data_IF_758400351982
#
_entry.id   IF_758400351982
#
_cell.length_a   1.000
_cell.length_b   1.000
_cell.length_c   1.000
_cell.angle_alpha   90.00
_cell.angle_beta   90.00
_cell.angle_gamma   90.00
#
_symmetry.space_group_name_H-M   'P 1'
#
loop_
_entity.id
_entity.type
_entity.pdbx_description
1 polymer ?
#
# COMPACT_ATOMS: atom_id res chain seq x y z
N UNK A 1 -40.42 -80.56 43.02
CA UNK A 1 -41.11 -79.54 41.66
C UNK A 1 -41.47 -78.37 42.68
N UNK A 2 -39.54 -78.23 42.74
CA UNK A 2 -39.67 -76.64 43.61
C UNK A 2 -38.97 -75.76 42.77
N UNK A 3 -39.56 -74.33 42.56
CA UNK A 3 -38.67 -72.61 42.38
C UNK A 3 -38.06 -73.03 41.35
N UNK A 4 -38.17 -73.17 40.22
CA UNK A 4 -37.27 -72.24 39.31
C UNK A 4 -37.83 -71.15 38.47
N UNK A 5 -39.29 -70.80 38.57
CA UNK A 5 -39.74 -69.41 37.76
C UNK A 5 -39.64 -68.20 38.30
N UNK A 6 -38.79 -67.90 39.60
CA UNK A 6 -38.30 -66.92 40.20
C UNK A 6 -36.49 -66.48 39.40
N UNK A 7 -36.15 -67.30 39.61
CA UNK A 7 -34.39 -66.99 38.91
C UNK A 7 -34.35 -66.56 37.17
N UNK A 8 -35.19 -67.07 36.31
CA UNK A 8 -35.49 -66.57 35.49
C UNK A 8 -35.96 -64.36 35.41
N UNK A 9 -36.98 -64.47 36.40
CA UNK A 9 -37.11 -62.79 36.19
C UNK A 9 -35.91 -62.53 37.05
N UNK A 10 -35.13 -62.70 37.85
CA UNK A 10 -33.72 -61.57 38.24
C UNK A 10 -32.96 -61.34 37.03
N UNK A 11 -32.97 -62.80 36.50
CA UNK A 11 -31.66 -62.63 35.37
C UNK A 11 -32.11 -62.12 33.98
N UNK A 12 -33.66 -62.08 33.80
CA UNK A 12 -34.20 -61.15 32.46
C UNK A 12 -33.74 -59.23 33.35
N UNK A 13 -34.31 -59.11 34.72
CA UNK A 13 -34.04 -57.89 35.19
C UNK A 13 -32.92 -57.71 35.30
N UNK A 14 -31.39 -58.07 35.32
CA UNK A 14 -30.17 -58.19 35.20
C UNK A 14 -29.80 -57.39 33.62
N UNK A 15 -30.45 -58.17 33.01
CA UNK A 15 -30.12 -58.28 31.29
C UNK A 15 -30.77 -56.83 30.70
N UNK A 16 -32.08 -56.63 31.04
CA UNK A 16 -32.43 -55.48 30.62
C UNK A 16 -32.24 -54.35 31.74
N UNK A 17 -31.43 -54.23 32.96
CA UNK A 17 -31.18 -53.01 33.74
C UNK A 17 -29.52 -52.86 32.76
N UNK A 18 -28.93 -53.35 31.90
CA UNK A 18 -27.81 -53.48 31.37
C UNK A 18 -27.81 -53.32 30.39
N UNK A 19 -28.84 -53.74 29.43
CA UNK A 19 -29.46 -53.26 28.23
C UNK A 19 -29.66 -51.56 28.07
N UNK A 20 -30.23 -51.57 29.51
CA UNK A 20 -31.03 -49.67 29.44
C UNK A 20 -29.68 -48.91 29.55
N UNK A 21 -28.75 -49.62 30.71
CA UNK A 21 -27.94 -48.69 30.66
C UNK A 21 -26.52 -48.54 29.31
N UNK A 22 -26.65 -49.60 28.34
CA UNK A 22 -25.67 -49.62 27.22
C UNK A 22 -26.83 -48.37 26.39
N UNK A 23 -27.92 -48.65 26.03
CA UNK A 23 -28.80 -47.71 25.18
C UNK A 23 -28.72 -46.29 25.70
N UNK A 24 -28.83 -45.77 27.11
CA UNK A 24 -28.72 -44.72 27.78
C UNK A 24 -27.20 -43.89 27.59
N UNK A 25 -26.17 -44.70 27.43
CA UNK A 25 -24.57 -44.47 27.44
C UNK A 25 -24.80 -43.82 25.36
N UNK A 26 -25.51 -44.95 24.74
CA UNK A 26 -25.20 -44.99 23.23
C UNK A 26 -25.95 -43.70 23.15
N UNK A 27 -26.95 -43.24 23.32
CA UNK A 27 -28.16 -41.99 23.30
C UNK A 27 -27.32 -40.70 23.61
N UNK A 28 -26.58 -40.70 24.65
CA UNK A 28 -25.58 -39.62 25.26
C UNK A 28 -24.36 -39.65 24.49
N UNK A 29 -23.82 -40.48 24.29
CA UNK A 29 -22.65 -40.10 23.47
C UNK A 29 -22.57 -39.95 21.96
N UNK A 30 -24.17 -40.23 21.76
CA UNK A 30 -24.35 -39.89 20.03
C UNK A 30 -24.74 -38.33 20.39
N UNK A 31 -25.50 -38.21 20.85
CA UNK A 31 -25.94 -36.36 21.52
C UNK A 31 -24.44 -35.11 21.78
N UNK A 32 -23.79 -36.47 22.13
CA UNK A 32 -22.57 -35.37 22.97
C UNK A 32 -21.82 -35.06 21.23
N UNK A 33 -21.37 -36.23 21.23
CA UNK A 33 -20.61 -36.08 19.32
C UNK A 33 -21.85 -35.20 18.29
N UNK A 34 -23.00 -35.43 18.52
CA UNK A 34 -24.08 -34.09 17.66
C UNK A 34 -23.63 -32.85 17.89
N UNK A 35 -23.89 -32.70 19.23
CA UNK A 35 -23.49 -31.44 19.45
C UNK A 35 -22.29 -30.80 19.28
N UNK A 36 -20.94 -31.59 19.63
CA UNK A 36 -19.53 -31.46 19.37
C UNK A 36 -19.72 -30.81 17.69
N UNK A 37 -20.01 -31.56 16.83
CA UNK A 37 -19.86 -31.73 15.14
C UNK A 37 -20.65 -30.67 14.69
N UNK A 38 -21.75 -30.15 15.40
CA UNK A 38 -22.29 -29.21 15.54
C UNK A 38 -21.49 -27.57 15.58
N UNK A 39 -20.55 -27.38 16.65
CA UNK A 39 -20.44 -26.35 17.25
C UNK A 39 -19.06 -26.56 16.06
N UNK A 40 -18.19 -27.61 16.07
CA UNK A 40 -17.03 -27.31 15.14
C UNK A 40 -17.12 -26.94 14.02
N UNK A 41 -18.64 -27.45 13.34
CA UNK A 41 -18.94 -26.91 11.84
C UNK A 41 -19.45 -25.61 12.37
N UNK A 42 -19.61 -25.01 13.06
CA UNK A 42 -20.33 -23.14 13.30
C UNK A 42 -19.23 -22.51 13.36
N UNK A 43 -17.83 -23.37 14.05
CA UNK A 43 -16.67 -22.46 14.38
C UNK A 43 -15.88 -22.91 13.16
N UNK A 44 -15.85 -23.46 12.38
CA UNK A 44 -15.61 -23.42 11.02
C UNK A 44 -15.72 -22.38 10.03
N UNK A 45 -17.05 -22.40 10.35
CA UNK A 45 -17.87 -21.27 9.75
C UNK A 45 -17.35 -19.86 10.31
N UNK A 46 -17.73 -19.46 11.16
CA UNK A 46 -17.14 -18.25 11.78
C UNK A 46 -15.83 -17.71 11.73
N UNK A 47 -15.23 -18.91 11.48
CA UNK A 47 -13.64 -18.64 10.97
C UNK A 47 -13.07 -17.92 9.19
N UNK A 48 -14.30 -18.87 8.79
CA UNK A 48 -14.22 -18.49 6.96
C UNK A 48 -15.09 -16.95 7.10
N UNK A 49 -16.35 -16.61 7.49
CA UNK A 49 -17.00 -15.13 7.79
C UNK A 49 -15.74 -14.02 8.30
N UNK A 50 -14.64 -14.22 9.50
CA UNK A 50 -14.04 -12.98 10.02
C UNK A 50 -12.60 -13.36 8.69
N UNK A 51 -12.17 -14.65 8.11
CA UNK A 51 -11.68 -14.21 7.14
C UNK A 51 -11.96 -13.98 5.80
N UNK A 52 -13.31 -14.01 5.43
CA UNK A 52 -13.50 -13.23 4.02
C UNK A 52 -13.69 -11.58 4.56
N UNK A 53 -13.97 -11.47 5.61
CA UNK A 53 -14.05 -9.77 5.85
C UNK A 53 -13.13 -9.45 5.43
N UNK A 54 -12.22 -10.17 6.04
CA UNK A 54 -10.97 -9.24 5.81
C UNK A 54 -9.85 -9.30 4.44
N UNK A 55 -10.60 -10.25 3.57
CA UNK A 55 -10.41 -10.43 2.24
C UNK A 55 -10.99 -9.40 1.77
N UNK A 56 -12.50 -9.12 1.63
CA UNK A 56 -12.92 -8.24 1.24
C UNK A 56 -13.10 -6.82 1.67
N UNK A 57 -12.51 -6.42 2.41
CA UNK A 57 -11.63 -4.47 2.83
C UNK A 57 -10.45 -4.89 1.93
N UNK A 58 -9.47 -6.11 1.81
CA UNK A 58 -8.22 -5.94 0.96
C UNK A 58 -8.23 -6.09 -0.18
N UNK A 59 -8.97 -6.50 -0.94
CA UNK A 59 -9.24 -6.87 -2.23
C UNK A 59 -10.30 -6.66 -3.02
N UNK A 60 -11.53 -6.16 -2.17
CA UNK A 60 -12.76 -6.27 -2.94
C UNK A 60 -13.36 -4.36 -2.56
N UNK A 61 -14.59 -4.26 -2.78
CA UNK A 61 -15.27 -3.14 -3.05
C UNK A 61 -14.52 -2.05 -1.81
N UNK A 62 -14.44 -2.91 -0.30
CA UNK A 62 -13.95 -1.33 0.68
C UNK A 62 -12.45 -1.72 0.21
N UNK A 63 -11.73 -2.21 -0.43
CA UNK A 63 -10.51 -1.86 -0.76
C UNK A 63 -10.20 0.05 -0.98
N UNK A 64 -11.03 -0.13 -2.34
CA UNK A 64 -11.00 1.36 -2.89
C UNK A 64 -11.41 2.51 -2.60
N UNK A 65 -12.94 2.29 -1.83
CA UNK A 65 -13.66 2.91 -0.90
C UNK A 65 -13.32 3.45 0.49
N UNK A 66 -13.07 2.24 1.26
CA UNK A 66 -12.90 2.87 2.80
C UNK A 66 -10.86 2.49 2.93
N UNK A 67 -10.25 1.81 2.56
CA UNK A 67 -9.45 1.41 2.99
C UNK A 67 -7.78 2.38 2.46
N UNK A 68 -8.05 2.19 1.30
CA UNK A 68 -7.13 3.47 0.49
C UNK A 68 -7.07 4.77 0.64
N UNK A 69 -8.16 5.56 0.79
CA UNK A 69 -8.58 6.74 1.22
C UNK A 69 -7.76 6.77 2.89
N UNK A 70 -7.69 6.15 3.80
CA UNK A 70 -7.44 5.52 4.76
C UNK A 70 -5.99 5.70 4.89
N UNK A 71 -5.46 5.14 4.12
CA UNK A 71 -3.81 5.25 3.89
C UNK A 71 -3.40 6.15 3.73
N UNK A 72 -3.82 6.82 2.23
CA UNK A 72 -3.63 7.96 1.85
C UNK A 72 -3.28 8.99 2.83
N UNK A 73 -4.50 9.15 3.72
CA UNK A 73 -4.44 10.34 4.79
C UNK A 73 -3.41 10.20 6.10
N UNK A 74 -3.23 8.62 6.57
CA UNK A 74 -2.39 8.65 6.99
C UNK A 74 -1.02 8.31 6.88
N UNK A 75 -0.57 8.11 5.58
CA UNK A 75 0.80 8.28 4.98
C UNK A 75 1.34 9.66 4.52
N UNK A 76 0.31 10.57 4.06
CA UNK A 76 0.45 11.55 3.48
C UNK A 76 0.67 12.94 5.20
N UNK A 77 0.00 12.17 6.45
CA UNK A 77 0.11 13.22 7.47
C UNK A 77 1.82 12.43 7.78
N UNK A 78 1.73 11.02 7.98
CA UNK A 78 2.40 10.44 8.43
C UNK A 78 2.82 9.74 9.77
N UNK A 79 1.03 9.60 10.37
CA UNK A 79 0.53 9.63 11.62
C UNK A 79 -0.12 7.75 11.49
N UNK A 80 -0.22 7.44 12.92
CA UNK A 80 -1.03 5.80 13.21
C UNK A 80 -2.10 6.99 12.81
N UNK A 81 -3.12 5.77 12.15
CA UNK A 81 -4.82 5.77 12.09
C UNK A 81 -5.43 4.49 12.91
N UNK A 82 -6.42 4.98 13.24
CA UNK A 82 -7.82 3.10 13.94
C UNK A 82 -8.85 3.90 13.06
N UNK A 83 -9.21 2.71 12.61
CA UNK A 83 -10.95 3.19 12.12
C UNK A 83 -11.21 1.85 11.70
N UNK A 84 -12.66 1.99 12.00
CA UNK A 84 -13.99 0.74 11.70
C UNK A 84 -14.58 0.67 9.94
N UNK A 85 -14.09 0.02 9.48
CA UNK A 85 -14.75 -0.27 8.11
C UNK A 85 -16.19 -1.06 8.32
N UNK A 86 -17.11 -0.40 7.70
CA UNK A 86 -18.63 -1.06 8.23
C UNK A 86 -18.85 -1.60 7.16
N UNK A 87 -19.25 -3.47 7.19
CA UNK A 87 -19.52 -3.87 5.77
C UNK A 87 -20.95 -3.78 5.66
N UNK A 88 -21.41 -3.79 4.38
CA UNK A 88 -22.99 -3.81 3.87
C UNK A 88 -23.40 -5.26 4.00
N UNK A 89 -24.59 -4.86 4.50
CA UNK A 89 -25.52 -6.14 4.98
C UNK A 89 -26.09 -7.44 3.92
N UNK A 90 -25.69 -6.57 2.60
CA UNK A 90 -25.84 -7.50 1.49
C UNK A 90 -24.27 -8.45 1.77
N UNK A 91 -23.15 -8.26 2.13
CA UNK A 91 -22.06 -8.69 2.10
C UNK A 91 -21.98 -9.64 3.49
N UNK A 92 -23.34 -9.32 4.33
CA UNK A 92 -22.85 -10.54 5.35
C UNK A 92 -23.78 -11.47 5.37
N UNK A 93 -23.11 -12.97 5.87
CA UNK A 93 -24.28 -14.18 6.21
C UNK A 93 -25.16 -13.93 6.90
N UNK A 94 -26.32 -14.41 6.69
CA UNK A 94 -27.94 -14.43 7.53
C UNK A 94 -27.40 -14.48 8.93
N UNK A 95 -26.89 -15.04 9.21
CA UNK A 95 -26.04 -15.68 10.84
C UNK A 95 -25.68 -15.25 11.03
N UNK A 96 -24.49 -13.63 10.89
CA UNK A 96 -23.68 -13.03 11.29
C UNK A 96 -24.07 -11.91 11.61
N UNK A 97 -23.93 -11.26 13.16
CA UNK A 97 -24.81 -10.62 13.56
C UNK A 97 -23.44 -9.11 13.72
N UNK A 98 -22.12 -9.38 13.36
CA UNK A 98 -20.54 -8.00 13.23
C UNK A 98 -20.38 -7.87 12.25
N UNK A 99 -20.97 -7.08 11.85
CA UNK A 99 -20.47 -6.50 10.30
C UNK A 99 -19.00 -5.30 10.22
N UNK A 100 -18.23 -4.94 11.08
CA UNK A 100 -17.13 -4.30 11.54
C UNK A 100 -15.81 -5.53 11.66
N UNK A 101 -15.22 -4.20 10.31
CA UNK A 101 -13.11 -4.46 10.50
C UNK A 101 -12.66 -3.36 10.93
N UNK A 102 -11.93 -3.63 12.27
CA UNK A 102 -10.91 -2.63 12.69
C UNK A 102 -9.71 -2.55 11.88
N UNK A 103 -9.50 -1.00 11.52
CA UNK A 103 -7.72 -0.97 10.88
C UNK A 103 -7.51 -0.40 11.84
N UNK A 104 -5.96 -0.68 12.33
CA UNK A 104 -5.21 -0.12 13.02
C UNK A 104 -3.85 -0.03 11.82
N UNK A 105 -3.05 1.62 11.91
CA UNK A 105 -1.96 1.46 11.31
C UNK A 105 -0.83 2.04 12.13
N UNK A 106 0.35 1.21 12.58
CA UNK A 106 1.42 1.55 12.97
C UNK A 106 2.56 1.62 12.45
N UNK A 107 2.76 2.66 12.97
CA UNK A 107 4.50 2.90 12.71
C UNK A 107 5.29 2.54 13.48
N UNK A 108 6.29 1.71 13.52
CA UNK A 108 7.54 1.40 14.31
C UNK A 108 9.01 1.30 13.27
N UNK A 109 9.34 0.84 12.82
CA UNK A 109 10.72 0.39 11.94
C UNK A 109 10.26 0.36 10.57
N UNK A 110 8.71 -0.39 9.90
CA UNK A 110 8.37 -0.32 9.13
C UNK A 110 6.68 0.43 8.62
N UNK A 111 5.89 0.35 8.18
CA UNK A 111 4.70 1.11 8.27
C UNK A 111 3.86 -0.61 7.98
N UNK A 112 3.64 -0.83 8.85
CA UNK A 112 2.23 -2.11 9.29
C UNK A 112 1.08 -1.49 9.16
N UNK A 113 0.64 -2.53 8.88
CA UNK A 113 -1.39 -2.51 9.00
C UNK A 113 -1.86 -3.89 10.27
N UNK A 114 -2.70 -3.44 10.70
CA UNK A 114 -3.26 -4.55 11.29
C UNK A 114 -5.15 -4.41 11.15
N UNK A 115 -5.50 -5.53 10.65
CA UNK A 115 -6.77 -5.80 10.77
C UNK A 115 -7.43 -6.72 11.79
N UNK A 116 -8.47 -6.63 12.16
CA UNK A 116 -9.40 -7.37 13.46
C UNK A 116 -10.75 -7.54 12.76
N UNK A 117 -11.10 -8.54 12.53
CA UNK A 117 -12.45 -8.83 12.41
C UNK A 117 -13.40 -9.95 13.34
N UNK A 118 -14.13 -10.01 13.53
CA UNK A 118 -15.22 -10.45 14.24
C UNK A 118 -16.66 -11.05 13.80
N UNK A 119 -16.80 -12.32 14.02
CA UNK A 119 -17.87 -12.81 13.61
C UNK A 119 -18.59 -13.56 14.27
N UNK A 120 -19.69 -14.05 14.52
CA UNK A 120 -20.90 -14.74 15.50
C UNK A 120 -21.79 -15.32 14.70
N UNK A 121 -21.23 -16.70 14.50
CA UNK A 121 -22.57 -17.68 13.77
C UNK A 121 -22.82 -18.60 14.42
N UNK A 122 -24.25 -18.02 14.56
CA UNK A 122 -25.05 -18.92 15.34
C UNK A 122 -24.61 -18.94 17.06
N UNK A 123 -23.90 -17.85 17.47
CA UNK A 123 -23.65 -17.91 18.78
C UNK A 123 -21.94 -18.05 19.12
N UNK A 124 -21.72 -18.54 17.75
CA UNK A 124 -19.76 -18.99 18.03
C UNK A 124 -19.47 -18.13 17.47
N UNK A 125 -18.69 -16.91 18.19
CA UNK A 125 -17.78 -15.81 18.30
C UNK A 125 -16.15 -16.03 17.88
N UNK A 126 -15.63 -15.48 16.78
CA UNK A 126 -14.27 -15.98 16.45
C UNK A 126 -13.87 -14.37 16.27
N UNK A 127 -12.54 -14.31 16.66
CA UNK A 127 -12.02 -13.17 16.55
C UNK A 127 -11.09 -13.57 15.61
N UNK A 128 -10.55 -12.95 14.45
CA UNK A 128 -9.55 -13.14 14.11
C UNK A 128 -8.48 -11.66 13.61
N UNK A 129 -6.60 -11.99 13.68
CA UNK A 129 -6.21 -10.62 13.23
C UNK A 129 -5.55 -11.26 12.17
N UNK A 130 -5.51 -9.62 11.26
CA UNK A 130 -4.31 -10.12 10.29
C UNK A 130 -3.46 -8.93 10.19
N UNK A 131 -2.06 -9.02 10.14
CA UNK A 131 -1.27 -8.40 10.12
C UNK A 131 -0.25 -8.24 8.89
N UNK A 132 0.72 -7.25 8.66
CA UNK A 132 1.37 -7.00 7.56
C UNK A 132 2.22 -5.99 7.16
N UNK A 133 2.99 -6.38 6.52
CA UNK A 133 3.78 -4.74 5.60
C UNK A 133 2.65 -4.22 4.75
N UNK A 134 2.75 -2.73 4.74
CA UNK A 134 1.61 -2.18 3.47
C UNK A 134 2.66 -1.60 2.65
N UNK A 135 3.96 -1.42 2.70
CA UNK A 135 4.67 -0.69 1.98
C UNK A 135 5.60 -1.70 1.02
N UNK A 136 5.78 -1.39 -0.06
CA UNK A 136 6.85 -2.48 -1.00
C UNK A 136 7.74 -2.19 -0.32
N UNK A 137 8.60 -3.33 -0.23
CA UNK A 137 9.78 -3.48 0.30
C UNK A 137 11.26 -2.19 -0.30
N UNK A 138 10.83 -3.12 -1.92
CA UNK A 138 12.37 -1.35 -2.47
C UNK A 138 12.11 -0.30 -1.23
N UNK A 139 10.87 0.57 -1.06
CA UNK A 139 10.55 1.79 -0.85
C UNK A 139 10.97 1.90 0.98
N UNK A 140 11.28 0.73 1.71
CA UNK A 140 11.61 0.57 2.51
C UNK A 140 12.92 0.11 3.05
N UNK A 141 13.70 -0.31 1.69
CA UNK A 141 15.40 -0.48 1.81
C UNK A 141 16.17 -0.03 2.56
N UNK A 142 15.74 1.71 3.09
CA UNK A 142 16.91 2.65 3.41
C UNK A 142 18.10 2.83 2.41
N UNK A 143 18.08 2.05 1.44
CA UNK A 143 18.77 2.98 0.51
C UNK A 143 18.16 4.07 -0.40
N UNK A 144 18.50 5.78 -0.53
CA UNK A 144 18.23 6.61 -0.79
C UNK A 144 18.68 6.78 -2.63
N UNK A 145 18.98 5.44 -3.16
CA UNK A 145 19.39 5.81 -4.53
C UNK A 145 18.65 4.11 -4.93
N UNK A 146 17.91 3.64 -5.83
CA UNK A 146 17.46 2.36 -6.11
C UNK A 146 17.66 2.97 -8.06
N UNK A 147 18.79 1.64 -8.08
CA UNK A 147 19.15 1.25 -9.57
C UNK A 147 20.07 0.16 -9.55
N UNK A 148 20.11 -0.36 -11.32
CA UNK A 148 20.83 -1.97 -10.56
C UNK A 148 22.05 -1.83 -10.20
N UNK A 149 22.92 -1.11 -10.19
CA UNK A 149 24.27 -1.46 -9.05
C UNK A 149 23.86 -1.19 -7.51
N UNK A 150 22.51 -0.83 -7.47
CA UNK A 150 22.24 -0.63 -5.88
C UNK A 150 21.53 -2.53 -5.74
N UNK A 151 21.12 -2.63 -6.19
CA UNK A 151 20.16 -3.39 -6.05
C UNK A 151 20.66 -4.63 -6.50
N UNK A 152 20.58 -5.73 -5.03
CA UNK A 152 20.83 -6.78 -5.06
C UNK A 152 20.40 -7.92 -6.45
N UNK A 153 21.38 -8.92 -6.76
CA UNK A 153 21.31 -9.66 -7.93
C UNK A 153 19.88 -10.43 -8.20
N UNK A 154 19.52 -10.86 -7.24
CA UNK A 154 18.56 -11.57 -6.37
C UNK A 154 17.50 -11.24 -6.39
N UNK A 155 17.41 -9.84 -6.41
CA UNK A 155 16.03 -9.03 -6.39
C UNK A 155 16.05 -8.25 -7.86
N UNK A 156 16.81 -8.62 -8.94
CA UNK A 156 17.16 -7.51 -9.75
C UNK A 156 15.45 -7.97 -10.48
N UNK A 157 14.88 -9.18 -11.00
CA UNK A 157 13.72 -9.24 -11.80
C UNK A 157 12.61 -8.33 -11.20
N UNK A 158 12.48 -8.77 -9.48
CA UNK A 158 11.44 -7.62 -8.99
C UNK A 158 11.38 -6.55 -9.15
N UNK A 159 12.62 -5.78 -9.13
CA UNK A 159 12.58 -4.48 -9.15
C UNK A 159 12.24 -3.74 -11.02
N UNK A 160 12.76 -4.57 -11.61
CA UNK A 160 12.45 -4.16 -13.04
C UNK A 160 10.89 -4.42 -13.46
N UNK A 161 10.51 -5.15 -13.06
CA UNK A 161 8.90 -5.36 -12.52
C UNK A 161 8.27 -4.01 -12.20
N UNK A 162 9.02 -3.88 -10.92
CA UNK A 162 8.44 -2.76 -10.16
C UNK A 162 8.61 -1.19 -11.20
N UNK A 163 9.70 -0.83 -11.76
CA UNK A 163 10.19 0.03 -12.68
C UNK A 163 9.20 -0.21 -14.30
N UNK A 164 8.87 -1.19 -14.84
CA UNK A 164 8.10 -1.27 -15.62
C UNK A 164 6.57 -1.08 -15.32
N UNK A 165 6.02 -1.48 -13.95
CA UNK A 165 4.74 -0.93 -13.88
C UNK A 165 4.53 0.39 -13.28
N UNK A 166 5.61 0.99 -12.92
CA UNK A 166 5.89 2.48 -12.64
C UNK A 166 5.81 3.20 -13.83
N UNK A 167 6.35 2.61 -14.60
CA UNK A 167 6.71 3.68 -16.42
C UNK A 167 4.92 3.42 -17.19
N UNK A 168 4.62 2.42 -17.12
CA UNK A 168 3.45 1.83 -17.90
C UNK A 168 2.09 2.74 -16.73
N UNK A 169 1.70 2.53 -15.15
CA UNK A 169 0.80 3.09 -15.03
C UNK A 169 0.49 4.65 -14.47
N UNK A 170 2.08 4.95 -14.35
CA UNK A 170 1.98 6.44 -13.59
C UNK A 170 1.10 7.10 -14.51
N UNK A 171 0.37 7.91 -13.73
CA UNK A 171 -1.12 8.85 -14.51
C UNK A 171 -1.55 9.89 -13.18
N UNK A 172 -1.51 10.79 -13.50
CA UNK A 172 -2.27 11.88 -12.20
C UNK A 172 -3.65 11.42 -12.54
N UNK A 173 -4.44 10.92 -13.39
CA UNK A 173 -5.62 10.46 -13.00
C UNK A 173 -6.25 9.44 -12.45
N UNK A 174 -5.17 8.85 -11.37
CA UNK A 174 -5.72 7.96 -10.45
C UNK A 174 -5.63 8.64 -8.95
N UNK A 175 -5.09 9.38 -8.88
CA UNK A 175 -4.49 10.43 -7.54
C UNK A 175 -5.22 11.38 -7.66
N UNK A 176 -6.51 11.32 -6.48
CA UNK A 176 -7.15 12.61 -6.27
C UNK A 176 -6.00 13.52 -5.07
N UNK A 177 -5.29 14.36 -5.61
CA UNK A 177 -4.13 15.52 -5.55
C UNK A 177 -4.89 16.44 -4.28
N UNK A 178 -4.70 16.38 -3.18
CA UNK A 178 -4.50 17.40 -2.27
C UNK A 178 -4.50 19.07 -2.79
N UNK A 179 -5.68 19.32 -2.07
CA UNK A 179 -5.63 21.07 -2.94
C UNK A 179 -4.53 22.27 -2.64
N UNK A 180 -3.89 21.56 -1.46
CA UNK A 180 -2.30 21.99 -1.92
C UNK A 180 -0.81 21.57 -2.89
N UNK A 181 -1.33 20.68 -3.70
CA UNK A 181 -0.69 19.79 -4.77
C UNK A 181 -1.00 20.34 -6.18
N UNK A 182 0.33 20.59 -6.60
CA UNK A 182 -0.54 20.94 -8.19
C UNK A 182 0.04 19.53 -8.83
N UNK A 183 -0.60 19.29 -10.09
CA UNK A 183 -0.57 17.90 -10.77
C UNK A 183 -0.19 18.71 -12.13
N UNK A 184 1.55 17.94 -12.88
CA UNK A 184 1.53 18.50 -14.23
C UNK A 184 1.65 16.76 -14.79
N UNK A 185 1.12 16.70 -15.81
CA UNK A 185 1.12 15.62 -16.71
C UNK A 185 1.72 16.09 -18.44
N UNK A 186 2.87 16.11 -18.64
CA UNK A 186 3.21 16.63 -19.90
C UNK A 186 3.66 15.90 -20.60
N UNK A 187 3.62 15.65 -21.90
CA UNK A 187 3.79 14.76 -22.94
C UNK A 187 4.13 15.91 -24.26
N UNK A 188 4.71 15.59 -25.34
CA UNK A 188 4.96 15.88 -26.87
C UNK A 188 6.45 17.45 -26.69
N UNK A 189 7.00 17.32 -24.94
CA UNK A 189 7.89 18.72 -25.09
C UNK A 189 8.98 18.01 -25.30
N UNK A 190 9.97 18.95 -26.06
CA UNK A 190 11.94 18.72 -25.97
C UNK A 190 12.09 18.92 -25.18
N UNK A 191 12.00 20.19 -23.91
CA UNK A 191 12.68 20.96 -23.41
C UNK A 191 11.43 21.39 -22.20
N UNK A 192 11.01 21.02 -20.41
CA UNK A 192 10.79 21.76 -19.97
C UNK A 192 11.81 22.68 -19.17
N UNK A 193 10.72 23.99 -18.25
CA UNK A 193 11.68 24.43 -17.18
C UNK A 193 11.11 24.75 -16.27
N UNK A 194 11.30 24.78 -15.26
CA UNK A 194 10.59 25.10 -13.94
C UNK A 194 11.39 25.64 -13.40
N UNK A 195 11.10 26.89 -12.78
CA UNK A 195 11.91 28.46 -12.00
C UNK A 195 11.19 28.60 -10.92
N UNK A 196 12.00 28.94 -10.12
CA UNK A 196 10.90 29.30 -8.43
C UNK A 196 11.29 31.18 -8.60
N UNK A 197 10.14 31.46 -8.71
CA UNK A 197 10.22 33.99 -8.88
C UNK A 197 10.15 34.04 -7.59
N UNK A 198 9.47 32.77 -6.33
CA UNK A 198 9.52 33.80 -5.06
C UNK A 198 8.84 31.82 -4.05
N UNK A 199 9.06 32.41 -2.69
CA UNK A 199 8.16 31.31 -1.99
C UNK A 199 7.05 30.45 -2.31
N UNK A 200 6.87 29.25 -2.82
CA UNK A 200 5.93 28.32 -3.26
C UNK A 200 4.67 29.08 -4.59
N UNK A 201 5.98 29.82 -5.14
CA UNK A 201 5.66 30.41 -6.85
C UNK A 201 6.63 29.91 -7.96
N UNK A 202 6.01 29.41 -8.63
CA UNK A 202 6.74 28.54 -9.84
C UNK A 202 6.27 28.65 -11.07
N UNK A 203 7.43 29.10 -11.99
CA UNK A 203 6.92 28.93 -13.14
C UNK A 203 7.28 27.90 -14.16
N UNK A 204 6.25 27.14 -14.98
CA UNK A 204 6.95 26.02 -15.81
C UNK A 204 6.59 26.66 -16.99
N UNK A 205 7.36 26.37 -18.06
CA UNK A 205 7.72 26.64 -19.21
C UNK A 205 8.11 25.13 -20.06
N UNK A 206 7.15 25.03 -21.22
CA UNK A 206 7.30 23.73 -21.94
C UNK A 206 7.79 24.46 -23.24
N UNK A 207 8.66 23.65 -24.14
CA UNK A 207 9.33 24.40 -25.24
C UNK A 207 9.05 23.04 -26.41
N UNK A 208 8.50 23.11 -27.57
CA UNK A 208 8.86 22.55 -28.47
C UNK A 208 9.49 23.11 -29.91
N UNK A 209 10.57 22.60 -30.78
CA UNK A 209 10.85 23.43 -31.76
C UNK A 209 9.96 24.08 -32.70
N UNK A 210 8.10 23.08 -32.82
CA UNK A 210 7.67 23.99 -33.49
C UNK A 210 6.48 25.10 -33.13
N UNK A 211 7.35 24.81 -31.87
CA UNK A 211 6.34 26.65 -30.65
C UNK A 211 7.09 27.87 -31.16
N UNK A 212 6.22 28.91 -31.50
CA UNK A 212 7.02 30.30 -31.40
C UNK A 212 6.71 30.93 -30.15
N UNK A 213 6.16 30.53 -29.43
CA UNK A 213 6.32 30.60 -28.29
C UNK A 213 6.07 29.57 -26.66
N UNK A 214 6.83 29.47 -25.89
CA UNK A 214 6.65 28.78 -24.76
C UNK A 214 4.87 28.20 -24.23
N UNK A 215 4.65 27.44 -24.34
CA UNK A 215 3.79 26.81 -23.13
C UNK A 215 4.19 27.82 -21.60
N UNK A 216 3.23 27.74 -20.75
CA UNK A 216 3.41 28.77 -19.50
C UNK A 216 2.46 28.33 -18.78
N UNK A 217 2.73 27.75 -17.68
CA UNK A 217 1.72 27.38 -16.45
C UNK A 217 2.51 28.33 -14.62
N UNK A 218 1.74 28.95 -14.26
CA UNK A 218 2.21 29.27 -12.85
C UNK A 218 1.33 28.37 -11.66
N UNK A 219 2.48 27.98 -10.97
CA UNK A 219 2.26 26.99 -9.80
C UNK A 219 2.57 27.78 -8.54
N UNK A 220 1.22 27.15 -7.75
CA UNK A 220 1.06 28.45 -6.47
C UNK A 220 0.81 27.35 -5.31
N UNK A 221 1.47 26.31 -5.65
CA UNK A 221 1.32 25.27 -4.94
C UNK A 221 2.71 24.54 -4.14
N UNK A 222 2.55 24.09 -2.90
CA UNK A 222 3.81 23.88 -2.36
C UNK A 222 4.41 22.54 -2.29
N UNK A 223 3.43 21.65 -2.79
CA UNK A 223 4.11 20.03 -3.12
C UNK A 223 3.60 20.23 -4.80
N UNK A 224 4.53 19.61 -5.64
CA UNK A 224 4.45 19.50 -7.35
C UNK A 224 4.61 17.79 -7.43
N UNK A 225 3.87 17.22 -8.21
CA UNK A 225 3.91 15.88 -8.57
C UNK A 225 3.87 16.38 -10.52
N UNK A 226 5.12 15.79 -11.22
CA UNK A 226 5.25 16.54 -12.65
C UNK A 226 5.50 15.20 -12.81
N UNK A 227 5.03 14.53 -14.13
CA UNK A 227 5.30 13.56 -15.16
C UNK A 227 5.40 13.63 -16.49
N UNK A 228 6.41 13.63 -16.36
CA UNK A 228 7.23 14.29 -17.92
C UNK A 228 7.00 12.89 -19.14
N UNK A 229 6.38 12.54 -19.28
CA UNK A 229 6.69 11.65 -20.83
C UNK A 229 7.26 12.13 -22.48
N UNK A 230 8.18 10.57 -22.58
CA UNK A 230 8.59 11.36 -24.02
C UNK A 230 7.77 11.33 -25.09
N UNK A 231 7.76 11.62 -26.32
CA UNK A 231 7.09 11.77 -27.49
C UNK A 231 7.77 11.11 -28.54
N UNK A 232 7.61 9.47 -28.91
CA UNK A 232 8.09 9.28 -30.18
C UNK A 232 8.97 9.17 -29.59
N UNK A 233 11.07 9.26 -30.21
CA UNK A 233 11.99 8.73 -29.99
C UNK A 233 13.12 10.30 -29.86
N UNK A 234 12.35 11.30 -29.40
CA UNK A 234 12.95 12.76 -28.89
C UNK A 234 13.46 12.27 -27.20
N UNK A 235 14.55 13.04 -27.17
CA UNK A 235 14.96 12.80 -26.01
C UNK A 235 14.18 13.81 -25.41
N UNK A 236 14.07 14.16 -23.72
CA UNK A 236 13.30 15.49 -23.26
C UNK A 236 14.53 15.92 -21.93
N UNK A 237 14.47 16.57 -22.04
CA UNK A 237 14.79 17.53 -20.51
C UNK A 237 14.28 18.13 -19.92
N UNK A 238 14.53 18.20 -18.39
CA UNK A 238 13.52 18.86 -17.63
C UNK A 238 15.54 19.77 -16.81
N UNK A 239 14.31 21.24 -16.77
CA UNK A 239 15.23 22.42 -15.88
C UNK A 239 15.27 22.33 -15.03
N UNK A 240 15.35 22.23 -14.04
CA UNK A 240 15.66 22.84 -12.31
C UNK A 240 16.54 24.19 -11.89
N UNK A 241 15.65 25.02 -12.49
CA UNK A 241 16.39 26.80 -12.62
C UNK A 241 16.76 27.02 -14.04
N UNK A 242 17.12 28.25 -13.29
CA UNK A 242 17.70 29.15 -14.72
C UNK A 242 19.41 29.21 -14.93
N UNK A 243 19.85 29.05 -15.96
CA UNK A 243 21.60 29.07 -15.94
C UNK A 243 22.13 30.43 -15.72
N UNK A 244 21.45 31.29 -16.15
CA UNK A 244 21.47 32.94 -15.49
C UNK A 244 21.64 32.95 -14.05
N UNK A 245 20.79 32.26 -13.06
CA UNK A 245 20.37 32.44 -12.13
C UNK A 245 20.92 31.24 -11.27
N UNK A 246 22.03 30.46 -11.32
CA UNK A 246 22.85 29.73 -11.09
C UNK A 246 23.06 29.45 -9.07
N UNK A 247 22.95 30.72 -8.16
CA UNK A 247 22.81 30.49 -6.98
C UNK A 247 21.70 30.97 -6.51
N UNK A 248 20.20 31.08 -7.02
CA UNK A 248 19.17 31.40 -6.66
C UNK A 248 18.88 30.20 -5.75
N UNK A 249 18.04 30.10 -5.02
CA UNK A 249 17.58 28.78 -4.44
C UNK A 249 16.33 28.16 -4.47
N UNK A 250 16.25 26.87 -5.46
CA UNK A 250 15.18 26.61 -5.70
C UNK A 250 14.91 25.79 -4.59
N UNK A 251 13.47 25.54 -3.80
CA UNK A 251 13.04 24.60 -2.68
C UNK A 251 11.65 24.14 -3.28
N UNK A 252 11.52 22.37 -3.70
CA UNK A 252 10.65 21.75 -4.35
C UNK A 252 10.58 20.66 -2.66
N UNK A 253 8.91 20.44 -3.19
CA UNK A 253 8.30 19.21 -2.60
C UNK A 253 7.84 18.55 -3.04
N UNK A 254 7.52 17.10 -3.64
CA UNK A 254 6.99 16.51 -4.29
C UNK A 254 7.51 15.36 -4.85
N UNK A 255 6.93 14.71 -6.43
CA UNK A 255 6.84 14.04 -6.73
C UNK A 255 7.49 14.51 -7.97
N UNK A 256 8.45 14.01 -9.03
CA UNK A 256 8.99 13.90 -10.49
C UNK A 256 9.28 13.02 -11.03
N UNK A 257 8.82 12.71 -12.20
CA UNK A 257 9.16 11.72 -13.46
C UNK A 257 9.42 12.09 -14.67
N UNK A 258 10.43 11.71 -14.86
CA UNK A 258 10.97 12.24 -16.40
C UNK A 258 11.82 11.05 -17.32
N UNK A 259 10.62 10.97 -18.82
CA UNK A 259 11.41 9.74 -19.41
C UNK A 259 12.54 10.26 -20.27
N UNK A 260 13.69 11.05 -19.24
CA UNK A 260 14.87 11.69 -20.10
C UNK A 260 15.55 12.41 -19.00
N UNK A 261 16.52 13.00 -19.61
CA UNK A 261 17.39 13.72 -18.53
C UNK A 261 16.59 15.12 -17.73
N UNK A 262 17.48 15.06 -16.33
CA UNK A 262 17.27 16.28 -15.58
C UNK A 262 18.23 17.30 -15.16
N UNK A 263 18.35 18.47 -15.35
CA UNK A 263 19.63 18.98 -15.48
C UNK A 263 19.31 20.61 -14.22
N UNK A 264 20.25 20.40 -13.39
CA UNK A 264 19.90 21.02 -12.25
C UNK A 264 20.99 22.65 -12.45
N UNK A 265 20.38 23.80 -12.81
CA UNK A 265 21.50 24.95 -12.56
C UNK A 265 21.62 25.43 -11.18
N UNK A 266 19.90 25.64 -10.80
CA UNK A 266 19.96 26.20 -9.02
C UNK A 266 20.52 25.57 -7.93
N UNK A 267 20.56 26.15 -6.75
CA UNK A 267 20.79 25.51 -5.52
C UNK A 267 19.90 25.26 -4.71
N UNK A 268 19.83 23.80 -5.35
CA UNK A 268 18.12 23.12 -5.23
C UNK A 268 18.19 22.39 -4.10
N UNK A 269 16.93 22.28 -3.37
CA UNK A 269 16.51 21.14 -2.06
C UNK A 269 15.67 20.79 -2.13
N UNK A 270 15.23 19.71 -2.64
CA UNK A 270 14.17 18.98 -3.01
C UNK A 270 13.96 17.64 -1.92
N UNK A 271 12.63 17.67 -1.44
CA UNK A 271 11.67 16.43 -0.45
C UNK A 271 11.21 16.05 -1.18
N UNK A 272 11.45 14.71 -1.51
CA UNK A 272 10.74 13.58 -1.80
C UNK A 272 11.12 12.65 -2.99
N UNK A 273 10.35 12.13 -4.42
CA UNK A 273 10.86 11.50 -5.09
C UNK A 273 11.08 11.42 -6.23
N UNK A 274 12.47 11.19 -6.91
CA UNK A 274 12.81 11.67 -8.08
C UNK A 274 12.55 9.94 -9.19
N UNK A 275 12.24 10.07 -10.16
CA UNK A 275 11.94 8.75 -11.14
C UNK A 275 12.26 9.28 -12.55
N UNK A 276 13.69 8.20 -12.74
CA UNK A 276 13.99 8.27 -14.11
C UNK A 276 14.22 7.07 -15.15
N UNK A 277 13.59 7.40 -16.14
CA UNK A 277 13.53 6.28 -16.90
C UNK A 277 14.48 6.75 -18.60
N UNK A 278 15.99 5.93 -18.57
CA UNK A 278 16.58 5.79 -19.09
C UNK A 278 16.89 7.88 -19.30
N UNK A 279 17.31 7.92 -18.18
CA UNK A 279 18.14 9.15 -18.73
C UNK A 279 19.41 9.74 -16.88
N UNK A 280 19.83 10.82 -17.12
CA UNK A 280 20.44 10.96 -15.84
C UNK A 280 20.71 12.25 -15.34
N UNK A 281 20.57 12.58 -14.38
CA UNK A 281 20.99 13.91 -13.49
C UNK A 281 22.26 14.52 -13.59
N UNK A 282 22.15 15.67 -14.44
CA UNK A 282 23.46 16.87 -14.69
C UNK A 282 23.23 17.87 -13.90
N UNK A 283 24.27 18.26 -13.02
CA UNK A 283 24.20 18.98 -12.30
C UNK A 283 25.45 20.32 -12.52
N UNK A 284 24.97 21.45 -13.24
CA UNK A 284 25.25 22.68 -13.45
C UNK A 284 25.57 23.99 -12.30
N UNK A 285 24.90 23.42 -11.60
CA UNK A 285 25.21 23.81 -9.77
C UNK A 285 26.44 24.19 -9.22
N UNK A 286 27.14 25.92 -8.84
CA UNK A 286 28.10 25.97 -8.30
C UNK A 286 27.82 24.76 -6.23
N UNK A 287 26.87 24.58 -6.16
CA UNK A 287 26.76 24.05 -5.40
C UNK A 287 26.15 22.18 -5.22
N UNK A 288 26.34 21.38 -4.65
CA UNK A 288 25.81 20.53 -4.57
C UNK A 288 24.09 20.19 -4.18
N UNK A 289 23.45 20.16 -5.30
CA UNK A 289 21.61 19.41 -4.51
C UNK A 289 21.79 18.84 -3.71
N UNK A 290 20.43 19.12 -2.83
CA UNK A 290 19.99 18.44 -1.59
C UNK A 290 19.02 17.68 -2.01
N UNK A 291 18.92 16.33 -1.70
CA UNK A 291 17.26 15.45 -2.31
C UNK A 291 17.67 14.64 -1.40
N UNK A 292 16.42 14.96 -0.49
CA UNK A 292 15.81 14.13 0.86
C UNK A 292 14.77 13.45 0.50
N UNK A 293 14.85 12.25 0.19
CA UNK A 293 14.07 11.23 -0.01
C UNK A 293 14.70 9.96 -0.99
N UNK A 294 14.39 9.72 -2.26
CA UNK A 294 14.40 8.73 -2.95
C UNK A 294 14.40 9.18 -4.33
N UNK A 295 15.60 8.75 -5.44
CA UNK A 295 15.75 8.59 -6.77
C UNK A 295 15.94 6.88 -6.73
N UNK A 296 14.84 6.87 -7.59
CA UNK A 296 14.74 5.41 -8.81
C UNK A 296 15.06 6.15 -10.04
N UNK A 297 16.08 4.64 -10.65
CA UNK A 297 16.59 5.20 -12.40
C UNK A 297 16.60 3.59 -12.69
N UNK A 298 15.74 3.41 -14.15
CA UNK A 298 16.43 2.09 -14.82
C UNK A 298 18.23 2.08 -15.31
N UNK A 299 18.67 2.74 -15.10
CA UNK A 299 19.98 3.24 -15.14
C UNK A 299 20.90 3.19 -14.14
N UNK A 300 22.02 3.14 -14.03
CA UNK A 300 23.29 3.77 -13.45
C UNK A 300 23.59 5.04 -13.73
N UNK A 301 24.17 6.26 -12.79
CA UNK A 301 24.17 7.86 -13.30
C UNK A 301 25.36 7.88 -11.95
N UNK A 302 25.83 9.18 -12.87
CA UNK A 302 26.52 9.96 -11.34
C UNK A 302 26.42 10.47 -10.57
N UNK A 303 26.44 10.08 -9.31
CA UNK A 303 25.84 10.76 -8.01
C UNK A 303 27.17 11.22 -7.01
N UNK A 304 28.22 11.73 -7.67
CA UNK A 304 29.49 12.53 -6.88
C UNK A 304 28.76 13.85 -6.71
N UNK A 305 27.92 14.68 -7.76
CA UNK A 305 27.89 15.73 -7.56
C UNK A 305 26.42 16.20 -6.92
N UNK A 306 25.79 15.14 -5.82
CA UNK A 306 24.32 15.18 -5.12
C UNK A 306 24.73 14.39 -3.80
N UNK A 307 23.93 15.60 -2.83
CA UNK A 307 23.62 15.18 -1.87
C UNK A 307 22.75 14.55 -1.50
N UNK A 308 22.43 13.31 -1.27
CA UNK A 308 21.19 12.38 -1.27
C UNK A 308 21.10 11.83 0.12
N UNK A 309 20.22 11.84 1.18
CA UNK A 309 19.79 11.90 2.24
C UNK A 309 18.56 11.06 1.91
N UNK A 310 18.26 9.20 2.90
CA UNK A 310 17.07 8.95 2.68
C UNK A 310 16.29 9.68 3.97
N UNK A 311 15.19 9.96 3.25
CA UNK A 311 14.16 10.27 4.21
C UNK A 311 12.62 9.64 3.94
N UNK A 312 12.48 8.33 5.00
CA UNK A 312 11.00 7.81 5.02
C UNK A 312 9.69 8.65 4.94
N UNK A 313 9.69 9.76 5.67
CA UNK A 313 8.80 10.58 5.97
C UNK A 313 8.37 11.04 4.41
N UNK A 314 9.46 11.45 3.69
CA UNK A 314 9.41 11.92 2.31
C UNK A 314 8.86 10.91 1.56
N UNK A 315 9.70 9.70 1.42
CA UNK A 315 9.00 8.40 0.66
C UNK A 315 7.74 8.65 1.23
N UNK A 316 7.08 7.96 2.51
CA UNK A 316 5.89 7.77 2.60
C UNK A 316 4.55 8.61 1.73
N UNK A 317 5.43 10.09 2.43
CA UNK A 317 3.96 11.34 1.55
C UNK A 317 3.97 11.04 0.09
N UNK A 318 4.91 10.84 -0.44
CA UNK A 318 4.98 11.35 -2.00
C UNK A 318 5.07 9.73 -2.47
N UNK A 319 5.21 8.26 -2.26
CA UNK A 319 5.03 7.69 -2.61
C UNK A 319 4.10 6.85 -3.10
N UNK A 320 2.75 7.46 -2.14
CA UNK A 320 0.98 7.44 -2.02
C UNK A 320 1.03 7.94 -3.75
N UNK A 321 1.65 8.41 -4.85
CA UNK A 321 1.28 9.19 -6.03
C UNK A 321 1.89 7.74 -6.94
N UNK A 322 2.27 6.80 -6.89
CA UNK A 322 3.19 5.88 -7.60
C UNK A 322 2.33 5.16 -7.03
N UNK A 323 2.67 4.19 -8.14
CA UNK A 323 1.36 2.73 -8.58
C UNK A 323 2.36 1.96 -7.84
N UNK A 324 2.19 0.97 -7.59
CA UNK A 324 2.54 -0.71 -6.26
C UNK A 324 3.50 0.12 -5.18
N UNK A 325 3.19 1.35 -4.70
CA UNK A 325 3.95 1.61 -3.35
C UNK A 325 3.48 1.49 -2.56
N UNK A 326 1.61 0.99 -2.23
CA UNK A 326 0.84 0.22 -1.09
C UNK A 326 0.80 -1.26 -1.48
N UNK A 327 1.50 -1.96 -1.06
CA UNK A 327 1.47 -3.31 -1.45
C UNK A 327 1.65 -3.78 -0.42
N UNK A 328 -0.43 -4.51 0.25
CA UNK A 328 -0.11 -4.99 1.29
C UNK A 328 -0.04 -6.70 1.66
N UNK A 329 0.93 -6.76 1.78
CA UNK A 329 1.20 -8.04 2.06
C UNK A 329 0.71 -8.96 3.22
N UNK A 330 -0.47 -9.71 3.18
CA UNK A 330 -1.69 -10.13 4.87
C UNK A 330 -0.58 -11.49 4.94
N UNK A 331 -0.32 -11.36 6.39
CA UNK A 331 -0.27 -12.17 7.55
C UNK A 331 -1.12 -12.45 8.52
N UNK A 332 -1.87 -13.60 7.88
CA UNK A 332 -3.39 -13.94 9.03
C UNK A 332 -2.67 -14.87 10.60
N UNK A 333 -3.37 -14.17 11.70
CA UNK A 333 -3.05 -14.96 12.93
C UNK A 333 -4.56 -15.48 13.65
N UNK A 334 -4.67 -16.83 13.97
CA UNK A 334 -5.67 -17.26 13.99
C UNK A 334 -5.81 -17.13 15.68
N UNK A 335 -6.35 -16.64 16.46
CA UNK A 335 -6.69 -16.53 18.12
C UNK A 335 -7.31 -17.74 18.52
N UNK A 336 -7.09 -18.51 19.29
CA UNK A 336 -7.91 -19.34 19.71
C UNK A 336 -9.13 -19.82 20.54
#
# INVERSE_FOLDING_TARGET
MIGRKGYISVFALIVMSILMLIISYLVTTTNMEGIILIHTRNNIQSNYLSEGKIQMVLYDKYYGEDFLPLLFGALRENKSATMDIILDNEDLDEYDSISNVTISLNKNSRMEFELRSESDYRGVKTILNASGPLINDFFEMGNPILNPSTIDNTLEEDFYNLLNKIYDEINLGHNDLPTTTYGGQFSNFEKIVLNQVSNHNYYLFGYRETMVEPYIEHIDKNNIVLIIKKYGDDEIDLFLGDEGEIDSPLELNGLIFVEGNITIFNKLNFNGIIILKDGDILVKSNERPKINGLIISSNDFNVEDLQITYDNKMIYKYGTYLPDFIDPKLLLFKNY
#
